data_IF_499262307928
#
_entry.id   IF_499262307928
#
_cell.length_a   1.000
_cell.length_b   1.000
_cell.length_c   1.000
_cell.angle_alpha   90.00
_cell.angle_beta   90.00
_cell.angle_gamma   90.00
#
_symmetry.space_group_name_H-M   'P 1'
#
loop_
_entity.id
_entity.type
_entity.pdbx_description
1 polymer ?
#
# COMPACT_ATOMS: atom_id res chain seq x y z
N UNK A 1 -31.17 -21.21 8.74
CA UNK A 1 -30.58 -20.90 7.32
C UNK A 1 -29.57 -19.79 7.16
N UNK A 2 -28.87 -20.53 5.69
CA UNK A 2 -27.31 -19.90 5.62
C UNK A 2 -27.57 -18.81 4.50
N UNK A 3 -27.16 -17.43 5.05
CA UNK A 3 -26.97 -16.43 4.46
C UNK A 3 -25.68 -16.25 3.35
N UNK A 4 -25.92 -17.19 2.32
CA UNK A 4 -24.95 -16.59 1.44
C UNK A 4 -24.15 -15.13 1.40
N UNK A 5 -23.56 -14.64 1.58
CA UNK A 5 -23.22 -13.06 1.30
C UNK A 5 -23.12 -13.45 -1.06
N UNK A 6 -24.29 -12.80 -1.29
CA UNK A 6 -23.92 -12.32 -2.46
C UNK A 6 -22.93 -11.23 -2.86
N UNK A 7 -21.87 -11.19 -2.98
CA UNK A 7 -20.95 -9.92 -3.55
C UNK A 7 -21.64 -9.07 -4.55
N UNK A 8 -21.73 -7.86 -4.12
CA UNK A 8 -22.48 -6.85 -5.36
C UNK A 8 -21.78 -6.49 -6.40
N UNK A 9 -22.47 -6.20 -7.34
CA UNK A 9 -20.85 -5.76 -8.39
C UNK A 9 -20.58 -4.75 -8.16
N UNK A 10 -20.99 -4.07 -7.12
CA UNK A 10 -20.75 -2.29 -6.50
C UNK A 10 -19.06 -2.27 -5.79
N UNK A 11 -18.76 -4.16 -5.24
CA UNK A 11 -17.89 -4.01 -4.55
C UNK A 11 -16.29 -4.00 -4.99
N UNK A 12 -16.03 -4.52 -6.37
CA UNK A 12 -15.22 -4.67 -7.65
C UNK A 12 -14.55 -3.39 -7.46
N UNK A 13 -15.53 -2.23 -7.75
CA UNK A 13 -15.19 -0.77 -7.84
C UNK A 13 -14.24 -0.65 -6.97
N UNK A 14 -14.68 -0.79 -5.71
CA UNK A 14 -13.55 -0.08 -4.13
C UNK A 14 -12.47 -0.85 -4.15
N UNK A 15 -12.12 -2.01 -4.50
CA UNK A 15 -11.25 -2.79 -4.53
C UNK A 15 -9.89 -2.04 -5.01
N UNK A 16 -10.75 -2.08 -6.65
CA UNK A 16 -9.36 -1.23 -7.77
C UNK A 16 -8.41 0.02 -7.25
N UNK A 17 -10.14 0.56 -7.27
CA UNK A 17 -9.51 2.46 -6.56
C UNK A 17 -8.65 2.11 -5.38
N UNK A 18 -8.89 1.14 -4.50
CA UNK A 18 -8.36 0.91 -2.96
C UNK A 18 -6.55 0.69 -3.43
N UNK A 19 -6.55 -0.17 -4.35
CA UNK A 19 -5.13 -0.65 -5.00
C UNK A 19 -4.51 -0.02 -5.66
N UNK A 20 -5.12 1.38 -6.46
CA UNK A 20 -4.36 3.12 -6.67
C UNK A 20 -3.98 3.63 -5.87
N UNK A 21 -4.98 3.88 -5.09
CA UNK A 21 -4.55 5.12 -3.99
C UNK A 21 -3.24 4.01 -3.40
N UNK A 22 -3.21 2.47 -3.33
CA UNK A 22 -1.86 2.12 -2.53
C UNK A 22 -0.58 1.60 -3.08
N UNK A 23 -0.90 1.50 -4.36
CA UNK A 23 0.73 1.86 -5.28
C UNK A 23 1.19 3.28 -5.21
N UNK A 24 0.31 4.78 -5.02
CA UNK A 24 0.80 5.85 -5.00
C UNK A 24 1.27 6.25 -3.41
N UNK A 25 0.38 5.96 -2.53
CA UNK A 25 0.97 5.87 -1.18
C UNK A 25 1.86 5.20 -0.69
N UNK A 26 2.10 4.43 -0.91
CA UNK A 26 3.04 2.93 -0.22
C UNK A 26 4.42 2.31 -1.17
N UNK A 27 3.94 2.41 -2.28
CA UNK A 27 5.20 1.82 -3.80
C UNK A 27 6.11 3.16 -4.59
N UNK A 28 5.68 4.28 -4.08
CA UNK A 28 6.44 5.39 -4.63
C UNK A 28 7.53 5.19 -3.95
N UNK A 29 8.43 5.50 -4.54
CA UNK A 29 10.44 5.41 -4.43
C UNK A 29 10.53 6.68 -3.50
N UNK A 30 11.82 7.11 -2.80
CA UNK A 30 12.09 8.29 -2.45
C UNK A 30 13.08 8.97 -3.22
N UNK A 31 13.49 9.84 -3.14
CA UNK A 31 14.26 10.84 -4.48
C UNK A 31 15.50 10.38 -4.22
N UNK A 32 15.61 10.05 -2.36
CA UNK A 32 17.23 8.96 -2.22
C UNK A 32 17.47 7.95 -3.03
N UNK A 33 16.65 6.82 -2.87
CA UNK A 33 16.17 5.61 -3.78
C UNK A 33 16.52 5.95 -5.23
N UNK A 34 16.24 6.39 -5.90
CA UNK A 34 16.34 7.05 -7.02
C UNK A 34 17.30 7.25 -7.33
N UNK A 35 17.93 8.09 -6.75
CA UNK A 35 19.71 8.29 -6.37
C UNK A 35 20.57 7.13 -6.79
N UNK A 36 20.60 6.33 -5.23
CA UNK A 36 20.99 5.69 -5.14
C UNK A 36 21.46 4.50 -6.17
N UNK A 37 19.84 3.97 -6.42
CA UNK A 37 19.43 3.08 -7.57
C UNK A 37 20.72 3.56 -8.82
N UNK A 38 20.32 4.93 -9.07
CA UNK A 38 21.34 5.84 -10.16
C UNK A 38 22.99 5.61 -10.03
N UNK A 39 23.25 5.58 -9.23
CA UNK A 39 24.85 6.26 -8.89
C UNK A 39 25.17 4.25 -8.86
N UNK A 40 24.47 3.23 -8.23
CA UNK A 40 25.02 2.42 -8.21
C UNK A 40 25.57 1.56 -9.57
N UNK A 41 25.37 2.51 -10.76
CA UNK A 41 25.37 2.08 -11.94
C UNK A 41 26.78 2.52 -12.42
N UNK A 42 27.65 3.19 -12.01
CA UNK A 42 28.90 3.47 -11.60
C UNK A 42 29.28 5.33 -13.20
N UNK A 43 27.80 5.37 -12.73
CA UNK A 43 27.86 6.53 -14.06
C UNK A 43 27.90 7.95 -13.30
N UNK A 44 28.12 8.11 -11.90
CA UNK A 44 28.06 9.09 -11.12
C UNK A 44 26.98 10.32 -11.48
N UNK A 45 26.72 11.40 -11.12
CA UNK A 45 25.30 12.02 -10.94
C UNK A 45 25.48 12.97 -12.76
N UNK A 46 26.12 12.68 -13.92
CA UNK A 46 26.00 13.00 -14.83
C UNK A 46 25.68 12.86 -16.34
N UNK A 47 25.95 10.97 -15.97
CA UNK A 47 25.53 10.47 -17.09
C UNK A 47 24.81 9.48 -17.07
N UNK A 48 24.28 9.27 -18.56
CA UNK A 48 22.92 8.85 -18.90
C UNK A 48 22.92 7.51 -19.36
N UNK A 49 21.93 6.63 -18.97
CA UNK A 49 21.94 5.37 -19.38
C UNK A 49 21.10 4.95 -20.67
N UNK A 50 21.91 3.75 -20.87
CA UNK A 50 21.45 3.48 -22.02
C UNK A 50 20.65 2.24 -21.61
N UNK A 51 19.37 1.18 -22.81
CA UNK A 51 18.53 0.26 -22.24
C UNK A 51 19.30 -0.77 -21.18
N UNK A 52 19.84 -1.22 -21.48
CA UNK A 52 20.60 -2.54 -20.49
C UNK A 52 20.97 -1.76 -19.39
N UNK A 53 21.20 -0.78 -18.96
CA UNK A 53 21.80 -0.55 -17.90
C UNK A 53 20.48 0.77 -17.12
N UNK A 54 19.78 0.72 -17.82
CA UNK A 54 18.04 1.28 -17.21
C UNK A 54 17.43 0.41 -16.57
N UNK A 55 17.15 -0.77 -17.53
CA UNK A 55 16.79 -2.41 -16.74
C UNK A 55 17.22 -2.48 -15.86
N UNK A 56 18.56 -2.87 -15.81
CA UNK A 56 18.90 -2.95 -14.15
C UNK A 56 18.98 -2.41 -13.61
N UNK A 57 19.31 -1.20 -13.56
CA UNK A 57 18.68 0.12 -12.44
C UNK A 57 17.10 -0.09 -11.99
N UNK A 58 16.64 -0.66 -13.06
CA UNK A 58 15.10 -0.47 -12.69
C UNK A 58 14.84 -1.74 -11.71
N UNK A 59 15.79 -2.74 -12.35
CA UNK A 59 15.52 -4.58 -11.24
C UNK A 59 15.79 -3.82 -10.05
N UNK A 60 17.32 -3.45 -9.73
CA UNK A 60 17.72 -2.45 -8.61
C UNK A 60 16.54 -1.98 -7.95
N UNK A 61 16.08 -1.05 -8.18
CA UNK A 61 15.11 -0.16 -7.85
C UNK A 61 13.68 -0.88 -6.71
N UNK A 62 13.65 -1.82 -8.09
CA UNK A 62 12.42 -2.74 -7.47
C UNK A 62 12.55 -3.51 -6.36
N UNK A 63 14.23 -3.94 -6.17
CA UNK A 63 14.50 -4.83 -5.17
C UNK A 63 14.57 -3.84 -4.26
N UNK A 64 15.17 -2.72 -3.80
CA UNK A 64 15.27 -1.40 -3.26
C UNK A 64 13.67 -1.14 -2.38
N UNK A 65 12.50 -1.44 -3.18
CA UNK A 65 11.51 -0.84 -2.91
C UNK A 65 10.56 -2.14 -2.52
N UNK A 66 10.97 -3.56 -2.74
CA UNK A 66 10.72 -4.52 -2.15
C UNK A 66 10.89 -4.71 -0.57
N UNK A 67 12.58 -4.51 -0.37
CA UNK A 67 12.96 -4.67 0.78
C UNK A 67 12.67 -3.61 2.08
N UNK A 68 12.42 -2.21 1.37
CA UNK A 68 12.01 -0.96 2.13
C UNK A 68 10.23 -1.70 2.96
N UNK A 69 9.55 -2.06 1.65
CA UNK A 69 8.10 -2.33 2.06
C UNK A 69 8.06 -3.75 2.84
N UNK A 70 8.80 -4.65 3.05
CA UNK A 70 9.11 -5.53 3.86
C UNK A 70 9.16 -5.74 4.81
N UNK A 71 10.44 -4.62 5.20
CA UNK A 71 10.40 -3.86 6.71
C UNK A 71 9.48 -3.12 7.01
N UNK A 72 8.67 -2.37 6.40
CA UNK A 72 8.19 -1.36 7.04
C UNK A 72 6.75 -2.92 7.06
N UNK A 73 6.34 -3.42 6.85
CA UNK A 73 5.48 -4.50 6.75
C UNK A 73 5.30 -5.43 8.27
N UNK A 74 6.87 -5.71 7.86
CA UNK A 74 7.47 -5.97 9.46
C UNK A 74 6.95 -5.28 10.76
N UNK A 75 7.43 -4.09 10.56
CA UNK A 75 7.29 -3.19 11.56
C UNK A 75 5.82 -2.98 12.42
N UNK A 76 4.76 -2.84 11.28
CA UNK A 76 3.85 -2.56 11.37
C UNK A 76 3.11 -3.59 11.99
N UNK A 77 3.19 -5.17 11.52
CA UNK A 77 2.77 -6.40 12.36
C UNK A 77 3.38 -6.19 13.69
N UNK A 78 4.42 -6.05 13.75
CA UNK A 78 5.25 -6.08 15.48
C UNK A 78 4.12 -5.42 16.23
N UNK A 79 4.07 -3.98 15.62
CA UNK A 79 3.12 -2.70 16.01
C UNK A 79 2.21 -3.47 16.72
N UNK A 80 1.38 -3.90 15.89
CA UNK A 80 -0.16 -4.53 15.63
C UNK A 80 -0.40 -5.38 16.54
N UNK A 81 0.81 -6.23 16.74
CA UNK A 81 1.22 -7.44 17.77
C UNK A 81 1.24 -6.94 19.43
N UNK A 82 1.58 -6.11 19.34
CA UNK A 82 1.75 -4.99 21.01
C UNK A 82 0.50 -4.35 20.99
N UNK A 83 -0.07 -3.63 19.85
CA UNK A 83 -1.38 -3.36 20.37
C UNK A 83 -2.47 -4.28 20.57
N UNK A 84 -2.13 -5.66 20.25
CA UNK A 84 -3.64 -6.31 20.43
C UNK A 84 -3.18 -7.25 21.83
N UNK A 85 -1.74 -7.52 22.50
CA UNK A 85 -1.40 -8.11 23.59
C UNK A 85 -1.82 -7.19 24.57
N UNK A 86 -1.65 -5.62 24.51
CA UNK A 86 -2.16 -4.68 25.80
C UNK A 86 -3.65 -4.75 25.49
N UNK A 87 -4.32 -4.62 24.43
CA UNK A 87 -5.78 -4.85 24.43
C UNK A 87 -6.31 -5.73 25.15
N UNK A 88 -6.04 -6.93 25.23
CA UNK A 88 -6.15 -7.79 25.91
C UNK A 88 -5.77 -8.08 27.33
N UNK A 89 -4.49 -7.93 27.64
CA UNK A 89 -4.05 -7.12 29.48
C UNK A 89 -5.37 -6.39 29.53
N UNK A 90 -5.39 -4.87 29.05
CA UNK A 90 -6.79 -4.04 29.51
C UNK A 90 -7.81 -4.55 29.63
N UNK A 91 -8.33 -5.34 28.49
CA UNK A 91 -9.37 -6.22 28.54
C UNK A 91 -9.63 -6.88 30.02
N UNK A 92 -8.57 -8.04 29.92
CA UNK A 92 -8.87 -8.69 31.68
C UNK A 92 -8.72 -7.69 32.40
N UNK A 93 -8.22 -6.26 33.11
CA UNK A 93 -7.81 -6.28 33.92
C UNK A 93 -9.02 -5.09 34.47
N UNK A 94 -9.51 -4.14 33.14
CA UNK A 94 -10.90 -4.03 33.31
C UNK A 94 -11.95 -4.75 33.80
N UNK A 95 -12.16 -6.08 33.16
CA UNK A 95 -13.18 -6.86 33.92
C UNK A 95 -12.96 -7.77 35.16
N UNK A 96 -12.10 -7.67 35.61
CA UNK A 96 -11.48 -7.60 37.34
C UNK A 96 -12.12 -6.81 37.75
N UNK A 97 -11.42 -5.28 37.57
CA UNK A 97 -11.92 -4.82 38.51
C UNK A 97 -13.57 -4.55 38.65
N UNK A 98 -14.02 -4.49 37.44
CA UNK A 98 -15.47 -4.00 37.45
C UNK A 98 -16.50 -5.32 38.09
N UNK A 99 -15.71 -6.86 38.21
CA UNK A 99 -16.37 -7.84 38.40
C UNK A 99 -16.18 -7.61 40.09
N UNK A 100 -14.66 -7.62 40.65
CA UNK A 100 -14.40 -7.42 42.04
C UNK A 100 -15.36 -6.08 42.58
N UNK A 101 -15.57 -4.95 42.21
CA UNK A 101 -16.62 -3.84 42.70
C UNK A 101 -17.38 -5.07 42.73
N UNK A 102 -17.76 -5.65 41.77
CA UNK A 102 -19.52 -6.07 41.98
C UNK A 102 -19.89 -7.15 43.19
N UNK A 103 -18.99 -7.79 43.36
CA UNK A 103 -18.70 -8.87 44.21
C UNK A 103 -18.33 -8.42 45.74
N UNK A 104 -17.79 -7.23 45.93
CA UNK A 104 -17.33 -6.63 47.27
C UNK A 104 -18.35 -7.12 48.42
N UNK A 105 -17.64 -6.95 49.52
CA UNK A 105 -19.11 -7.48 50.67
C UNK A 105 -19.36 -5.98 50.94
N UNK A 106 -19.16 -4.86 50.57
CA UNK A 106 -19.30 -3.42 50.58
C UNK A 106 -19.62 -2.94 49.12
N UNK A 107 -20.35 -3.73 48.39
CA UNK A 107 -20.50 -2.80 46.63
C UNK A 107 -20.47 -1.33 46.52
N UNK A 108 -19.21 -1.23 46.02
CA UNK A 108 -19.56 0.17 45.44
C UNK A 108 -20.13 0.28 44.24
N UNK A 109 -20.60 1.56 44.07
CA UNK A 109 -21.33 1.41 42.91
C UNK A 109 -20.70 1.52 41.37
N UNK A 110 -20.71 0.58 40.79
CA UNK A 110 -19.84 0.72 39.44
C UNK A 110 -20.92 1.50 38.38
N UNK A 111 -20.07 2.33 37.74
CA UNK A 111 -20.16 3.34 37.05
C UNK A 111 -20.82 2.50 35.80
N UNK A 112 -21.94 3.70 35.20
CA UNK A 112 -22.13 2.39 33.64
C UNK A 112 -21.16 2.39 32.77
N UNK A 113 -20.41 3.79 32.61
CA UNK A 113 -19.07 4.03 31.87
C UNK A 113 -17.95 2.64 31.99
N UNK A 114 -17.83 2.48 33.37
CA UNK A 114 -16.59 1.75 33.79
C UNK A 114 -17.11 0.16 33.15
N UNK A 115 -18.83 -0.47 33.56
CA UNK A 115 -18.88 -1.36 32.50
C UNK A 115 -18.64 -1.67 31.08
N UNK A 116 -19.42 -0.27 30.42
CA UNK A 116 -19.57 0.01 29.43
C UNK A 116 -17.67 -0.72 28.46
N UNK A 117 -16.62 0.42 29.12
CA UNK A 117 -16.05 0.38 28.55
C UNK A 117 -15.00 -1.11 28.67
N UNK A 118 -15.29 -2.20 29.80
CA UNK A 118 -14.96 -3.15 30.45
C UNK A 118 -15.11 -4.29 28.90
N UNK A 119 -16.85 -4.25 28.51
CA UNK A 119 -17.44 -4.49 27.94
C UNK A 119 -16.45 -4.39 26.38
N UNK A 120 -16.73 -3.44 25.64
CA UNK A 120 -16.01 -2.60 24.63
C UNK A 120 -14.44 -3.45 24.73
N UNK A 121 -13.91 -3.44 25.73
CA UNK A 121 -12.27 -3.91 25.57
C UNK A 121 -12.06 -5.04 25.10
N UNK A 122 -13.22 -5.84 26.27
CA UNK A 122 -13.65 -7.65 26.00
C UNK A 122 -14.01 -7.79 24.25
N UNK A 123 -14.64 -7.25 23.74
CA UNK A 123 -15.29 -7.56 22.43
C UNK A 123 -13.73 -7.19 21.69
N UNK A 124 -13.18 -5.88 21.69
CA UNK A 124 -12.17 -5.37 20.83
C UNK A 124 -11.04 -6.73 20.99
N UNK A 125 -10.72 -6.55 22.42
CA UNK A 125 -9.88 -8.10 22.49
C UNK A 125 -10.30 -9.33 21.68
N UNK A 126 -11.56 -10.04 21.30
CA UNK A 126 -11.73 -11.05 21.09
C UNK A 126 -11.59 -10.80 19.18
N UNK A 127 -11.98 -9.54 19.13
CA UNK A 127 -11.80 -9.09 17.05
C UNK A 127 -10.77 -9.26 16.65
N UNK A 128 -9.83 -8.76 17.70
CA UNK A 128 -8.31 -8.52 17.41
C UNK A 128 -7.49 -8.85 16.46
N UNK A 129 -7.28 -10.55 16.54
CA UNK A 129 -6.84 -11.37 15.80
C UNK A 129 -7.32 -11.32 14.17
N UNK A 130 -8.67 -11.27 14.31
CA UNK A 130 -9.04 -11.03 12.72
C UNK A 130 -9.04 -9.65 12.23
N UNK A 131 -8.68 -8.82 12.82
CA UNK A 131 -8.53 -7.71 12.51
C UNK A 131 -7.47 -7.32 12.28
N UNK A 132 -6.20 -8.31 12.58
CA UNK A 132 -4.64 -8.17 12.35
C UNK A 132 -4.27 -8.83 11.21
N UNK A 133 -5.49 -10.43 11.01
CA UNK A 133 -4.89 -11.40 9.73
C UNK A 133 -5.76 -9.91 8.41
N UNK A 134 -6.66 -9.24 8.83
CA UNK A 134 -7.45 -8.73 7.46
C UNK A 134 -6.07 -7.29 7.02
N UNK A 135 -5.62 -6.54 8.17
CA UNK A 135 -4.61 -5.62 8.24
C UNK A 135 -3.67 -6.32 7.67
N UNK A 136 -2.88 -7.50 8.19
CA UNK A 136 -1.72 -7.93 7.54
C UNK A 136 -1.91 -8.20 6.00
N UNK A 137 -2.62 -8.54 5.24
CA UNK A 137 -3.10 -8.47 4.32
C UNK A 137 -3.25 -7.30 3.00
N UNK A 138 -3.47 -6.20 4.16
CA UNK A 138 -3.52 -4.83 3.32
C UNK A 138 -1.44 -4.29 3.70
N UNK A 139 -0.87 -4.83 4.16
CA UNK A 139 0.31 -4.24 4.64
C UNK A 139 1.55 -5.27 3.45
N UNK A 140 0.60 -6.07 3.49
CA UNK A 140 1.60 -7.36 2.07
C UNK A 140 1.55 -6.79 0.82
N UNK A 141 0.36 -5.89 0.42
CA UNK A 141 -0.06 -5.38 -1.15
C UNK A 141 1.23 -4.56 -1.64
N UNK A 142 2.07 -4.02 -1.14
CA UNK A 142 3.02 -2.95 -1.70
C UNK A 142 3.92 -4.21 -2.25
N UNK A 143 4.52 -5.03 -1.28
CA UNK A 143 5.49 -6.20 -1.55
C UNK A 143 4.94 -7.10 -2.72
N UNK A 144 3.72 -7.21 -2.43
CA UNK A 144 3.30 -8.10 -3.29
C UNK A 144 2.79 -7.28 -5.06
N UNK A 145 2.99 -6.40 -5.10
CA UNK A 145 2.57 -5.37 -6.32
C UNK A 145 4.26 -5.50 -7.17
N UNK A 146 4.92 -5.03 -6.25
CA UNK A 146 6.41 -4.72 -6.80
C UNK A 146 7.18 -6.01 -7.24
N UNK A 147 6.71 -7.29 -6.84
CA UNK A 147 7.30 -8.08 -6.62
C UNK A 147 6.75 -8.93 -8.24
N UNK A 148 5.26 -8.85 -8.04
CA UNK A 148 5.15 -8.74 -9.50
C UNK A 148 5.36 -7.85 -10.75
N UNK A 149 5.74 -6.93 -10.61
CA UNK A 149 6.41 -6.07 -11.26
C UNK A 149 7.72 -5.97 -11.78
N UNK A 150 8.56 -6.79 -10.89
CA UNK A 150 9.59 -6.99 -10.95
C UNK A 150 9.58 -8.54 -11.75
N UNK A 151 8.72 -9.65 -11.86
CA UNK A 151 9.15 -10.89 -11.95
C UNK A 151 8.40 -10.63 -14.00
N UNK A 152 7.50 -9.95 -14.11
CA UNK A 152 6.95 -10.03 -15.12
C UNK A 152 8.03 -8.79 -16.11
N UNK A 153 9.13 -10.10 -16.33
CA UNK A 153 10.49 -9.26 -17.26
C UNK A 153 9.65 -8.39 -18.51
N UNK A 154 8.53 -8.96 -19.48
CA UNK A 154 7.95 -8.90 -20.77
C UNK A 154 7.91 -7.31 -20.67
N UNK A 155 6.92 -7.14 -19.55
CA UNK A 155 6.31 -5.80 -19.05
C UNK A 155 7.45 -4.79 -18.10
N UNK A 156 8.51 -5.12 -18.01
CA UNK A 156 9.24 -4.67 -17.16
C UNK A 156 10.63 -3.84 -18.49
N UNK A 157 10.65 -4.95 -19.39
CA UNK A 157 11.40 -4.48 -20.50
C UNK A 157 10.46 -3.55 -21.90
N UNK A 158 9.52 -3.76 -21.57
CA UNK A 158 8.52 -2.95 -22.40
C UNK A 158 8.09 -1.37 -21.69
N UNK A 159 8.31 -1.12 -20.38
CA UNK A 159 8.14 0.19 -19.59
C UNK A 159 9.87 0.68 -19.91
N UNK A 160 10.68 -0.13 -19.82
CA UNK A 160 12.01 0.33 -20.49
C UNK A 160 12.63 1.33 -21.64
N UNK A 161 11.99 0.67 -22.68
CA UNK A 161 11.51 0.87 -24.14
C UNK A 161 10.77 2.47 -24.33
N UNK A 162 9.30 2.09 -23.27
CA UNK A 162 8.09 3.03 -23.05
C UNK A 162 9.26 4.54 -22.71
N UNK A 163 9.99 4.24 -21.73
CA UNK A 163 10.45 5.48 -21.09
C UNK A 163 12.01 6.02 -22.06
N UNK A 164 12.53 5.33 -22.37
CA UNK A 164 13.15 5.99 -23.82
C UNK A 164 12.83 6.68 -24.80
N UNK A 165 11.84 5.89 -24.90
CA UNK A 165 10.53 6.94 -26.35
C UNK A 165 9.96 8.24 -25.74
N UNK A 166 10.02 8.02 -24.58
CA UNK A 166 9.28 9.12 -24.13
C UNK A 166 10.49 10.29 -23.47
N UNK A 167 11.12 10.00 -23.36
CA UNK A 167 12.25 11.00 -22.92
C UNK A 167 13.94 10.52 -22.82
N UNK A 168 13.93 9.63 -23.69
CA UNK A 168 15.12 9.34 -24.14
C UNK A 168 16.01 10.21 -25.01
N UNK A 169 16.96 10.56 -25.56
CA UNK A 169 17.73 11.11 -26.74
C UNK A 169 17.58 10.50 -28.07
N UNK A 170 18.06 11.31 -29.05
CA UNK A 170 18.25 10.68 -30.02
C UNK A 170 19.02 9.40 -30.42
N UNK A 171 20.16 9.31 -29.24
CA UNK A 171 21.22 8.16 -29.28
C UNK A 171 20.73 7.22 -28.26
N UNK A 172 19.22 6.90 -27.76
CA UNK A 172 18.90 6.42 -26.75
C UNK A 172 19.22 5.91 -25.71
N UNK A 173 19.80 7.25 -24.96
CA UNK A 173 20.31 7.49 -23.60
C UNK A 173 19.06 8.26 -23.00
N UNK A 174 18.85 7.86 -21.89
CA UNK A 174 18.04 9.14 -20.40
C UNK A 174 18.80 9.43 -19.60
N UNK A 175 18.40 10.74 -19.11
CA UNK A 175 18.62 11.55 -18.36
C UNK A 175 18.13 11.19 -16.88
N UNK A 176 18.79 11.67 -15.70
CA UNK A 176 18.53 10.67 -13.97
C UNK A 176 17.14 11.90 -13.87
N UNK A 177 17.21 12.69 -14.36
CA UNK A 177 15.66 13.88 -13.84
C UNK A 177 14.84 13.40 -15.03
N UNK A 178 14.88 12.86 -16.38
CA UNK A 178 13.94 12.93 -17.06
C UNK A 178 13.26 11.26 -16.42
N UNK A 179 14.11 9.90 -16.23
CA UNK A 179 13.80 9.14 -15.66
C UNK A 179 12.77 9.21 -14.28
N UNK A 180 13.51 10.22 -13.50
CA UNK A 180 12.64 10.31 -12.13
C UNK A 180 11.68 10.70 -12.37
N UNK A 181 10.99 11.66 -12.97
CA UNK A 181 9.87 12.18 -13.35
C UNK A 181 8.98 10.88 -13.78
N UNK A 182 9.17 10.59 -15.22
CA UNK A 182 8.17 9.03 -15.77
C UNK A 182 7.76 8.16 -15.11
N UNK A 183 9.20 8.12 -14.15
CA UNK A 183 8.97 6.74 -13.32
C UNK A 183 7.91 6.87 -12.34
N UNK A 184 7.65 7.88 -11.13
CA UNK A 184 7.40 8.53 -10.35
C UNK A 184 6.22 8.48 -11.41
N UNK A 185 5.55 9.71 -12.06
CA UNK A 185 4.43 9.77 -12.59
C UNK A 185 3.70 8.11 -12.81
N UNK A 186 4.47 7.12 -12.85
CA UNK A 186 3.43 6.05 -13.06
C UNK A 186 2.82 5.72 -11.53
N UNK A 187 3.39 6.07 -10.41
CA UNK A 187 2.69 5.68 -9.69
C UNK A 187 1.46 6.63 -9.05
N UNK A 188 1.66 7.65 -9.22
CA UNK A 188 1.22 9.19 -9.10
C UNK A 188 -0.13 8.94 -10.16
N UNK A 189 -0.26 8.29 -11.37
CA UNK A 189 -1.01 8.06 -12.11
C UNK A 189 -1.87 6.60 -11.92
N UNK A 190 -1.78 5.85 -11.24
CA UNK A 190 -1.83 4.53 -10.68
C UNK A 190 -3.46 4.57 -10.00
N UNK A 191 -3.73 5.58 -9.29
CA UNK A 191 -5.37 5.60 -8.79
C UNK A 191 -6.38 6.37 -9.87
N UNK A 192 -5.65 7.00 -10.93
CA UNK A 192 -6.59 7.32 -12.16
C UNK A 192 -6.78 6.10 -13.17
N UNK A 193 -5.87 5.50 -13.79
CA UNK A 193 -5.38 4.72 -14.66
C UNK A 193 -6.69 3.02 -13.97
N UNK A 194 -6.84 3.22 -12.55
CA UNK A 194 -7.33 2.12 -12.09
C UNK A 194 -8.69 2.45 -12.45
N UNK A 195 -9.47 3.71 -11.44
CA UNK A 195 -10.14 4.72 -11.40
C UNK A 195 -11.31 4.19 -12.68
N UNK A 196 -10.78 4.89 -14.03
CA UNK A 196 -11.17 5.04 -14.75
C UNK A 196 -12.14 3.85 -15.64
N UNK A 197 -11.66 2.78 -15.36
CA UNK A 197 -12.69 1.49 -16.47
C UNK A 197 -13.86 1.20 -16.01
N UNK A 198 -14.55 2.63 -15.00
CA UNK A 198 -16.07 1.84 -14.74
C UNK A 198 -16.69 3.85 -14.17
N UNK A 199 -16.71 4.44 -14.42
CA UNK A 199 -17.07 5.58 -15.11
C UNK A 199 -17.20 5.92 -15.92
N UNK A 200 -18.18 5.38 -16.59
CA UNK A 200 -19.08 5.76 -18.04
C UNK A 200 -19.28 6.93 -18.09
N UNK A 201 -18.63 7.95 -18.75
CA UNK A 201 -18.89 9.43 -19.63
C UNK A 201 -17.67 9.67 -20.70
N UNK A 202 -18.07 8.48 -21.50
CA UNK A 202 -18.27 9.37 -22.95
C UNK A 202 -18.92 10.32 -22.56
N UNK A 203 -19.12 11.22 -22.38
CA UNK A 203 -19.45 12.67 -22.64
C UNK A 203 -18.03 13.90 -22.28
N UNK A 204 -17.41 13.72 -23.47
CA UNK A 204 -16.39 15.56 -23.39
C UNK A 204 -15.92 15.13 -24.61
N UNK A 205 -15.48 14.16 -24.91
CA UNK A 205 -14.27 13.86 -26.79
C UNK A 205 -15.23 14.22 -27.84
N UNK A 206 -16.32 14.61 -27.84
CA UNK A 206 -16.90 14.25 -28.85
C UNK A 206 -18.01 15.58 -29.47
N UNK A 207 -17.78 16.31 -29.02
CA UNK A 207 -18.36 17.75 -28.91
C UNK A 207 -16.77 19.07 -28.57
N UNK A 208 -16.11 19.43 -29.55
CA UNK A 208 -16.37 19.98 -31.08
C UNK A 208 -14.66 19.82 -31.54
N UNK A 209 -14.94 19.01 -32.48
CA UNK A 209 -14.17 19.03 -33.64
C UNK A 209 -15.62 19.17 -34.68
N UNK A 210 -15.48 20.17 -35.63
CA UNK A 210 -16.56 20.46 -36.49
C UNK A 210 -17.91 21.87 -35.81
N UNK A 211 -16.84 23.06 -36.04
CA UNK A 211 -17.16 24.01 -37.17
C UNK A 211 -16.12 24.96 -37.18
#
# INVERSE_FOLDING_TARGET
>A
MGNGNSYAPGDQTSLIRGLGASIRDFMRPTKEQLSDAWIAQGQGQQAHLGREQLLKMLQDLLDLQIAAAQQEASRVKMDMARQQARMERDARISRSEVLDALQSATPEPVSRDSLNRAVALSMGSGAGPVMAGMMAGYVDIPVTCLTKMKSDVELLEARVDMLLRLAGRADGLISQDDFAVHYVEFFDSAPRVLGDGTDGSTKEAAECAVQ
#
